data_IF_410647046409
#
_entry.id   IF_410647046409
#
_cell.length_a   1.000
_cell.length_b   1.000
_cell.length_c   1.000
_cell.angle_alpha   90.00
_cell.angle_beta   90.00
_cell.angle_gamma   90.00
#
_symmetry.space_group_name_H-M   'P 1'
#
loop_
_entity.id
_entity.type
_entity.pdbx_description
1 polymer ?
#
# COMPACT_ATOMS: atom_id res chain seq x y z
N UNK A 1 -4.09 -8.17 -17.62
CA UNK A 1 -3.97 -9.70 -16.98
C UNK A 1 -5.23 -9.86 -16.13
N UNK A 2 -5.18 -11.12 -15.57
CA UNK A 2 -6.72 -11.50 -14.91
C UNK A 2 -7.46 -10.79 -13.37
N UNK A 3 -6.52 -9.75 -13.02
CA UNK A 3 -6.97 -9.07 -12.12
C UNK A 3 -6.90 -7.12 -12.27
N UNK A 4 -6.74 -7.01 -13.46
CA UNK A 4 -7.02 -5.23 -14.26
C UNK A 4 -8.07 -4.73 -13.66
N UNK A 5 -9.27 -5.33 -13.73
CA UNK A 5 -10.31 -5.20 -13.22
C UNK A 5 -10.32 -4.51 -12.20
N UNK A 6 -9.65 -5.73 -10.90
CA UNK A 6 -10.11 -5.32 -9.43
C UNK A 6 -8.89 -3.84 -9.01
N UNK A 7 -7.77 -3.70 -9.98
CA UNK A 7 -6.91 -2.86 -9.84
C UNK A 7 -7.52 -1.47 -10.08
N UNK A 8 -8.24 -1.59 -10.88
CA UNK A 8 -9.41 -0.22 -11.50
C UNK A 8 -10.43 0.15 -10.67
N UNK A 9 -11.14 -0.91 -10.19
CA UNK A 9 -12.33 -0.78 -9.14
C UNK A 9 -11.57 0.05 -7.87
N UNK A 10 -10.36 -0.60 -7.36
CA UNK A 10 -10.26 -0.13 -5.93
C UNK A 10 -9.50 1.14 -6.50
N UNK A 11 -8.72 1.34 -7.41
CA UNK A 11 -8.04 2.45 -7.65
C UNK A 11 -8.69 3.52 -7.82
N UNK A 12 -9.79 3.46 -8.44
CA UNK A 12 -11.17 4.59 -8.56
C UNK A 12 -11.67 5.02 -7.27
N UNK A 13 -12.12 3.63 -6.47
CA UNK A 13 -12.91 4.26 -5.31
C UNK A 13 -11.86 4.57 -3.97
N UNK A 14 -10.46 4.30 -4.28
CA UNK A 14 -9.22 5.20 -3.44
C UNK A 14 -8.64 6.20 -3.64
N UNK A 15 -9.21 6.85 -4.99
CA UNK A 15 -8.40 7.68 -5.42
C UNK A 15 -7.03 7.44 -5.99
N UNK A 16 -6.57 6.52 -5.97
CA UNK A 16 -5.00 5.88 -6.43
C UNK A 16 -5.03 5.39 -7.86
N UNK A 17 -4.22 5.83 -8.75
CA UNK A 17 -4.01 5.74 -10.39
C UNK A 17 -4.10 4.21 -10.04
N UNK A 18 -4.67 3.58 -11.47
CA UNK A 18 -4.60 2.21 -11.41
C UNK A 18 -3.68 1.25 -11.32
N UNK A 19 -2.55 2.13 -12.55
CA UNK A 19 -1.47 1.49 -12.81
C UNK A 19 -0.32 1.23 -11.44
N UNK A 20 -0.95 1.98 -10.51
CA UNK A 20 0.09 2.25 -9.26
C UNK A 20 -0.60 0.83 -8.75
N UNK A 21 -1.51 1.06 -8.25
CA UNK A 21 -1.65 0.37 -7.40
C UNK A 21 -1.72 -1.71 -8.05
N UNK A 22 -1.85 -1.84 -9.36
CA UNK A 22 -0.69 -3.23 -9.66
C UNK A 22 0.49 -3.28 -10.26
N UNK A 23 1.17 -1.93 -9.97
CA UNK A 23 2.49 -2.02 -10.08
C UNK A 23 3.00 -2.53 -8.74
N UNK A 24 2.51 -1.96 -7.64
CA UNK A 24 2.04 -1.97 -6.37
C UNK A 24 2.22 -3.71 -5.82
N UNK A 25 1.01 -3.91 -6.37
CA UNK A 25 0.45 -5.79 -6.38
C UNK A 25 1.68 -6.82 -7.11
N UNK A 26 1.96 -5.79 -8.60
CA UNK A 26 3.24 -7.31 -8.89
C UNK A 26 4.98 -6.96 -8.33
N UNK A 27 5.23 -5.68 -7.40
CA UNK A 27 6.28 -6.07 -6.72
C UNK A 27 6.16 -6.73 -5.84
N UNK A 28 5.68 -6.71 -4.80
CA UNK A 28 4.92 -7.44 -3.46
C UNK A 28 4.71 -9.18 -3.91
N UNK A 29 3.54 -9.52 -4.83
CA UNK A 29 3.57 -11.00 -5.21
C UNK A 29 3.45 -11.51 -5.88
N UNK A 30 4.10 -10.46 -7.02
CA UNK A 30 4.19 -11.25 -8.83
C UNK A 30 2.69 -11.40 -8.99
N UNK A 31 1.46 -10.66 -8.84
CA UNK A 31 0.22 -11.14 -8.82
C UNK A 31 -0.19 -12.38 -8.32
N UNK A 32 0.35 -13.26 -7.30
CA UNK A 32 0.04 -14.28 -6.99
C UNK A 32 -0.63 -13.69 -5.81
N UNK A 33 -2.41 -14.34 -5.73
CA UNK A 33 -3.23 -13.89 -4.68
C UNK A 33 -2.97 -14.97 -3.51
N UNK A 34 -2.33 -16.02 -3.22
CA UNK A 34 -1.88 -16.78 -2.41
C UNK A 34 -0.86 -16.34 -1.96
N UNK A 35 0.38 -15.36 -2.01
CA UNK A 35 1.39 -15.01 -1.58
C UNK A 35 1.19 -14.90 -0.36
N UNK A 36 1.91 -15.58 0.62
CA UNK A 36 2.68 -15.33 1.83
C UNK A 36 3.85 -14.54 2.60
N UNK A 37 3.78 -13.68 3.15
CA UNK A 37 4.87 -13.41 3.34
C UNK A 37 5.81 -13.80 4.29
N UNK A 38 7.26 -13.40 4.96
CA UNK A 38 7.56 -14.21 6.28
C UNK A 38 7.12 -13.77 7.48
N UNK A 39 6.82 -12.59 7.53
CA UNK A 39 5.80 -11.77 8.87
C UNK A 39 4.50 -11.75 8.90
N UNK A 40 4.22 -12.94 7.74
CA UNK A 40 2.34 -12.69 8.00
C UNK A 40 1.72 -11.98 6.86
N UNK A 41 2.37 -11.28 5.86
CA UNK A 41 1.79 -10.82 4.87
C UNK A 41 0.71 -11.39 4.44
N UNK A 42 -0.32 -10.86 3.67
CA UNK A 42 -1.05 -11.90 2.46
C UNK A 42 -1.30 -11.14 1.47
N UNK A 43 -1.63 -12.29 0.40
CA UNK A 43 -2.29 -12.05 -1.15
C UNK A 43 -1.66 -11.02 -1.63
N UNK A 44 -2.24 -10.42 -2.44
CA UNK A 44 -1.66 -9.99 -3.98
C UNK A 44 -0.31 -8.42 -3.55
N UNK A 45 -0.96 -7.77 -2.27
CA UNK A 45 -0.21 -6.78 -2.02
C UNK A 45 0.31 -6.67 -0.87
N UNK A 46 0.49 -8.00 -0.37
CA UNK A 46 1.13 -8.28 0.85
C UNK A 46 0.88 -7.37 2.13
N UNK A 47 -0.32 -7.42 2.46
CA UNK A 47 -0.67 -6.65 3.46
C UNK A 47 -0.92 -7.55 4.69
N UNK A 48 -0.44 -6.32 6.04
CA UNK A 48 -0.33 -7.61 7.62
C UNK A 48 -1.95 -6.94 7.89
N UNK A 49 -2.21 -7.96 9.07
CA UNK A 49 -3.46 -7.74 9.74
C UNK A 49 -3.61 -6.78 10.52
N UNK A 50 -2.40 -6.05 11.13
CA UNK A 50 -2.55 -5.18 11.15
C UNK A 50 -3.08 -3.76 10.16
N UNK A 51 -2.90 -3.75 9.32
CA UNK A 51 -3.32 -3.19 7.86
C UNK A 51 -4.91 -3.17 7.65
N UNK A 52 -5.25 -4.29 7.50
CA UNK A 52 -6.38 -4.76 7.00
C UNK A 52 -7.06 -4.62 8.11
N UNK A 53 -7.19 -4.48 9.65
CA UNK A 53 -8.22 -3.75 9.96
C UNK A 53 -8.25 -2.83 9.94
N UNK A 54 -7.46 -2.10 9.93
CA UNK A 54 -7.91 -0.32 9.74
C UNK A 54 -8.51 -0.18 8.61
N UNK A 55 -8.54 -0.80 7.48
CA UNK A 55 -9.06 -1.04 6.43
C UNK A 55 -10.87 -1.29 6.80
N UNK A 56 -10.65 -2.35 6.92
CA UNK A 56 -12.48 -3.16 7.52
C UNK A 56 -12.85 -2.08 8.79
N UNK A 57 -12.80 -0.92 9.06
CA UNK A 57 -12.73 -0.75 9.89
C UNK A 57 -13.10 0.71 9.67
N UNK A 58 -12.26 1.82 8.92
CA UNK A 58 -12.65 2.49 8.07
C UNK A 58 -13.86 2.00 7.02
N UNK A 59 -14.46 1.09 6.29
CA UNK A 59 -15.17 0.69 6.00
C UNK A 59 -16.27 0.27 6.60
N UNK A 60 -16.24 -0.17 7.83
CA UNK A 60 -17.28 -0.49 8.75
C UNK A 60 -17.88 -2.33 8.55
N UNK A 61 -16.46 -2.82 8.49
CA UNK A 61 -16.76 -4.51 7.79
C UNK A 61 -16.40 -5.71 9.18
N UNK A 62 -17.71 -5.36 10.10
CA UNK A 62 -17.59 -6.09 11.52
C UNK A 62 -17.02 -7.57 11.70
N UNK A 63 -17.22 -7.98 10.54
CA UNK A 63 -16.88 -10.05 10.61
C UNK A 63 -15.55 -10.44 9.73
N UNK A 64 -14.81 -9.00 9.34
CA UNK A 64 -13.36 -9.13 8.76
C UNK A 64 -12.75 -9.64 10.04
N UNK A 65 -11.88 -10.74 8.80
CA UNK A 65 -10.77 -11.55 9.46
C UNK A 65 -9.94 -11.17 8.25
N UNK A 66 -8.49 -12.21 8.83
CA UNK A 66 -6.90 -11.11 8.32
C UNK A 66 -6.63 -12.35 6.54
N UNK A 67 -7.49 -13.82 6.82
CA UNK A 67 -7.98 -14.52 5.94
C UNK A 67 -8.55 -14.70 4.72
N UNK A 68 -9.10 -13.27 4.55
CA UNK A 68 -9.79 -12.87 3.71
C UNK A 68 -9.06 -11.99 2.67
N UNK A 69 -7.63 -11.72 2.85
CA UNK A 69 -7.19 -11.35 2.25
C UNK A 69 -6.14 -11.90 1.19
N UNK A 70 -6.46 -13.09 1.63
CA UNK A 70 -6.07 -14.36 0.11
C UNK A 70 -6.75 -14.11 -1.24
N UNK A 71 -8.60 -13.33 -0.55
CA UNK A 71 -9.30 -13.04 -1.64
C UNK A 71 -8.54 -11.93 -2.46
N UNK A 72 -8.45 -12.21 -3.83
CA UNK A 72 -8.05 -10.70 -4.60
C UNK A 72 -8.89 -9.39 -4.10
N UNK A 73 -9.77 -9.34 -4.77
CA UNK A 73 -10.80 -8.34 -4.44
C UNK A 73 -10.59 -7.48 -2.84
N UNK A 74 -10.52 -8.08 -2.15
CA UNK A 74 -10.86 -7.66 -0.65
C UNK A 74 -9.37 -7.10 -0.19
N UNK A 75 -7.79 -7.73 -1.10
CA UNK A 75 -6.98 -7.62 -0.84
C UNK A 75 -6.74 -6.20 -1.69
N UNK A 76 -7.25 -6.20 -2.88
CA UNK A 76 -7.15 -4.83 -3.91
C UNK A 76 -7.71 -3.54 -2.93
N UNK A 77 -8.53 -3.97 -2.34
CA UNK A 77 -9.39 -2.63 -2.25
C UNK A 77 -8.30 -2.15 -1.07
N UNK A 78 -8.31 -2.81 0.36
CA UNK A 78 -7.57 -3.01 1.57
C UNK A 78 -6.23 -2.23 1.03
N UNK A 79 -5.20 -2.73 -0.04
CA UNK A 79 -4.21 -2.07 -0.69
C UNK A 79 -3.94 -0.87 -0.75
N UNK A 80 -5.38 -0.32 -1.68
CA UNK A 80 -5.61 0.71 -2.52
C UNK A 80 -5.89 1.73 -1.57
N UNK A 81 -6.44 1.38 -0.63
CA UNK A 81 -7.21 2.08 0.95
C UNK A 81 -5.78 2.92 1.44
N UNK A 82 -4.92 1.69 1.91
CA UNK A 82 -3.56 2.19 2.29
C UNK A 82 -2.39 3.04 1.87
N UNK A 83 -2.87 2.85 0.21
CA UNK A 83 -1.70 3.75 -0.53
C UNK A 83 -2.33 5.07 -0.85
N UNK A 84 -3.67 5.00 -0.55
CA UNK A 84 -4.62 6.32 -1.02
C UNK A 84 -3.89 7.34 0.69
N UNK A 85 -4.54 6.65 1.76
CA UNK A 85 -3.58 7.17 3.05
C UNK A 85 -2.68 7.61 2.82
N UNK A 86 -1.20 6.99 2.09
CA UNK A 86 0.21 7.33 1.94
C UNK A 86 0.23 8.42 1.33
N UNK A 87 -1.02 8.23 0.17
CA UNK A 87 -0.23 9.83 -0.64
C UNK A 87 -1.01 10.73 0.10
N UNK A 88 -2.08 11.19 0.74
CA UNK A 88 -2.71 11.89 1.56
C UNK A 88 -1.99 12.57 2.77
N UNK A 89 -0.63 11.45 3.09
CA UNK A 89 0.09 11.92 4.05
C UNK A 89 1.21 12.14 3.45
N UNK A 90 1.84 12.26 2.36
CA UNK A 90 2.65 13.18 2.14
C UNK A 90 2.10 13.75 0.75
N UNK A 91 1.56 14.38 0.90
CA UNK A 91 0.82 15.48 -0.71
C UNK A 91 1.57 16.59 -0.55
N UNK A 92 1.97 17.37 0.72
CA UNK A 92 2.61 18.43 0.93
C UNK A 92 4.75 18.14 0.12
N UNK A 93 4.96 16.88 0.10
CA UNK A 93 6.20 16.59 -0.25
C UNK A 93 6.35 16.85 -2.23
N UNK A 94 7.95 17.38 -2.37
CA UNK A 94 8.03 17.58 -3.43
C UNK A 94 7.56 15.89 -4.32
N UNK A 95 7.84 15.01 -4.06
CA UNK A 95 7.10 13.74 -4.64
C UNK A 95 6.63 12.91 -4.11
N UNK A 96 5.26 13.14 -3.87
CA UNK A 96 4.68 12.54 -2.93
C UNK A 96 4.48 10.83 -3.15
N UNK A 97 4.15 10.55 -3.93
CA UNK A 97 4.67 9.10 -4.55
C UNK A 97 5.57 8.06 -4.09
N UNK A 98 6.85 8.72 -4.11
CA UNK A 98 7.88 8.43 -3.79
C UNK A 98 8.21 7.95 -2.57
N UNK A 99 7.51 9.11 -1.41
CA UNK A 99 7.43 8.72 0.09
C UNK A 99 6.68 7.61 0.94
N UNK A 100 5.03 7.60 -0.10
CA UNK A 100 4.01 6.99 -0.15
C UNK A 100 4.35 5.47 -0.48
N UNK A 101 5.27 5.21 -1.43
CA UNK A 101 5.88 3.72 -1.57
C UNK A 101 6.89 3.59 -1.15
N UNK A 102 7.64 3.84 -0.35
CA UNK A 102 8.60 3.88 0.72
C UNK A 102 8.15 3.08 2.27
N UNK A 103 7.33 4.75 2.00
CA UNK A 103 6.22 4.01 3.69
C UNK A 103 5.59 2.62 3.45
N UNK A 104 5.11 2.24 2.52
CA UNK A 104 4.25 1.31 2.21
C UNK A 104 4.98 -0.12 2.14
N UNK A 105 6.00 0.07 2.34
CA UNK A 105 6.96 -0.80 1.77
C UNK A 105 8.04 -1.12 3.40
N UNK A 106 8.56 -0.23 3.53
CA UNK A 106 9.34 0.08 4.81
C UNK A 106 8.66 0.45 6.48
N UNK A 107 7.32 1.18 5.68
CA UNK A 107 6.71 1.51 7.25
C UNK A 107 6.91 2.84 7.66
N UNK A 108 6.30 3.35 8.07
CA UNK A 108 5.86 4.99 8.35
C UNK A 108 7.51 5.49 9.53
N UNK A 109 7.66 4.36 10.26
CA UNK A 109 8.85 4.52 11.44
C UNK A 109 10.29 4.79 10.74
N UNK A 110 10.66 3.75 9.53
CA UNK A 110 11.82 3.64 8.82
C UNK A 110 11.62 5.26 7.78
N UNK A 111 10.48 5.31 7.46
CA UNK A 111 10.49 6.67 6.41
C UNK A 111 11.13 7.91 7.05
N UNK A 112 10.83 7.74 8.69
CA UNK A 112 10.55 9.24 9.29
C UNK A 112 12.52 9.30 9.39
N UNK A 113 12.99 8.29 9.71
CA UNK A 113 14.42 8.50 9.68
C UNK A 113 14.84 8.58 8.10
N UNK A 114 14.80 8.32 7.36
CA UNK A 114 14.94 8.99 5.90
C UNK A 114 14.62 10.28 5.81
N UNK A 115 13.42 10.63 6.25
CA UNK A 115 13.18 11.91 6.05
C UNK A 115 13.86 12.82 6.88
N UNK A 116 14.71 12.46 7.88
CA UNK A 116 15.73 13.29 8.51
C UNK A 116 16.31 14.43 7.55
N UNK A 117 16.60 15.91 8.62
CA UNK A 117 16.95 16.38 7.68
C UNK A 117 16.97 17.32 6.60
N UNK A 118 17.10 17.21 5.56
CA UNK A 118 16.79 17.38 3.64
C UNK A 118 15.96 16.95 3.48
N UNK A 119 15.87 15.42 3.76
CA UNK A 119 14.99 14.15 3.85
C UNK A 119 13.32 14.51 3.38
N UNK A 120 13.19 15.73 4.39
CA UNK A 120 11.44 15.68 4.34
C UNK A 120 11.17 16.31 2.96
N UNK A 121 11.95 17.37 2.49
CA UNK A 121 11.37 18.21 1.32
C UNK A 121 12.17 18.05 0.10
N UNK A 122 13.21 17.09 0.08
CA UNK A 122 13.93 16.72 -0.98
C UNK A 122 14.10 15.37 -1.00
N UNK A 123 13.17 14.62 -2.18
CA UNK A 123 13.24 13.37 -2.66
C UNK A 123 14.30 13.04 -2.81
N UNK A 124 15.62 13.79 -4.27
CA UNK A 124 16.65 13.01 -3.93
C UNK A 124 17.51 12.98 -2.87
N UNK A 125 17.23 13.61 -1.78
CA UNK A 125 18.02 13.48 -0.61
C UNK A 125 17.53 12.09 0.36
N UNK A 126 16.39 12.20 0.06
CA UNK A 126 15.47 11.21 0.78
C UNK A 126 15.95 9.86 0.18
N UNK A 127 15.68 9.50 -0.80
CA UNK A 127 16.37 8.25 -1.97
C UNK A 127 17.73 8.05 -1.26
N UNK A 128 18.72 9.07 -1.58
CA UNK A 128 19.72 8.55 -0.77
C UNK A 128 20.19 7.94 0.06
N UNK A 129 19.13 8.04 1.32
CA UNK A 129 19.10 7.66 2.83
C UNK A 129 18.03 6.15 2.87
N UNK A 130 17.89 5.89 2.09
CA UNK A 130 16.82 4.56 1.98
C UNK A 130 17.65 3.16 1.50
#
# INVERSE_FOLDING_TARGET
>A
HRYDGLFRDAGILYGVHPAIVKAVAWQESRLDANARGGVGELGLMQLTDMASFEWADAEGIPTFQPEHLIHPRTNALAGAFYLSKMLQRYAEKDRPLVYALADYNAGRKVVLEWMADEGATNSVVFLRQM
#
